data_IF_642749849481
#
_entry.id   IF_642749849481
#
_cell.length_a   1.000
_cell.length_b   1.000
_cell.length_c   1.000
_cell.angle_alpha   90.00
_cell.angle_beta   90.00
_cell.angle_gamma   90.00
#
_symmetry.space_group_name_H-M   'P 1'
#
loop_
_entity.id
_entity.type
_entity.pdbx_description
1 polymer ?
#
# COMPACT_ATOMS: atom_id res chain seq x y z
N UNK A 1 -20.31 -9.23 -24.66
CA UNK A 1 -20.10 -9.57 -23.12
C UNK A 1 -20.43 -7.98 -22.15
N UNK A 2 -20.70 -9.00 -21.06
CA UNK A 2 -21.76 -8.11 -20.19
C UNK A 2 -20.19 -6.92 -19.35
N UNK A 3 -19.33 -6.69 -19.93
CA UNK A 3 -18.35 -6.48 -19.16
C UNK A 3 -18.16 -4.68 -19.45
N UNK A 4 -18.85 -4.36 -20.42
CA UNK A 4 -18.38 -2.98 -21.00
C UNK A 4 -19.58 -2.12 -20.65
N UNK A 5 -21.05 -2.62 -20.30
CA UNK A 5 -21.84 -1.63 -19.69
C UNK A 5 -21.77 -1.19 -18.22
N UNK A 6 -21.17 -2.34 -17.49
CA UNK A 6 -20.70 -1.95 -15.97
C UNK A 6 -19.82 -1.01 -15.77
N UNK A 7 -18.60 -0.53 -17.01
CA UNK A 7 -17.42 0.08 -16.53
C UNK A 7 -18.04 1.45 -16.74
N UNK A 8 -18.90 1.12 -18.47
CA UNK A 8 -19.45 2.90 -18.90
C UNK A 8 -20.49 3.14 -17.43
N UNK A 9 -20.93 2.56 -16.17
CA UNK A 9 -21.88 3.02 -15.42
C UNK A 9 -20.93 3.33 -14.26
N UNK A 10 -20.26 2.29 -13.91
CA UNK A 10 -18.67 2.81 -13.02
C UNK A 10 -18.07 4.05 -13.51
N UNK A 11 -17.83 4.36 -14.53
CA UNK A 11 -17.28 5.51 -14.93
C UNK A 11 -17.95 6.72 -14.71
N UNK A 12 -19.37 6.76 -15.21
CA UNK A 12 -20.45 7.60 -15.18
C UNK A 12 -20.81 7.85 -13.81
N UNK A 13 -21.18 6.78 -12.97
CA UNK A 13 -21.25 7.12 -11.24
C UNK A 13 -19.54 7.85 -10.11
N UNK A 14 -18.96 7.57 -10.92
CA UNK A 14 -17.72 8.13 -10.06
C UNK A 14 -17.20 9.75 -10.38
N UNK A 15 -17.92 10.21 -11.82
CA UNK A 15 -17.67 11.63 -12.14
C UNK A 15 -18.64 12.66 -11.26
N UNK A 16 -19.35 12.26 -10.77
CA UNK A 16 -20.34 12.72 -10.44
C UNK A 16 -20.60 13.49 -8.70
N UNK A 17 -19.54 12.37 -7.96
CA UNK A 17 -19.24 13.02 -6.36
C UNK A 17 -18.15 12.93 -5.66
N UNK A 18 -18.15 13.73 -4.74
CA UNK A 18 -16.25 13.83 -4.40
C UNK A 18 -15.87 12.66 -4.11
N UNK A 19 -16.54 11.11 -3.48
CA UNK A 19 -15.61 10.07 -3.56
C UNK A 19 -15.24 9.76 -5.51
N UNK A 20 -15.85 9.87 -6.42
CA UNK A 20 -15.34 9.93 -7.35
C UNK A 20 -14.17 10.39 -7.87
N UNK A 21 -13.70 11.89 -7.43
CA UNK A 21 -12.73 12.78 -7.20
C UNK A 21 -11.76 11.99 -6.49
N UNK A 22 -12.16 11.19 -5.36
CA UNK A 22 -10.64 10.50 -4.94
C UNK A 22 -10.65 9.44 -5.12
N UNK A 23 -11.30 8.12 -6.00
CA UNK A 23 -11.69 7.41 -7.36
C UNK A 23 -10.69 7.74 -8.14
N UNK A 24 -10.92 9.18 -8.94
CA UNK A 24 -10.02 9.40 -10.11
C UNK A 24 -8.88 9.93 -9.61
N UNK A 25 -8.59 10.38 -8.36
CA UNK A 25 -7.42 10.75 -8.47
C UNK A 25 -6.17 9.37 -8.03
N UNK A 26 -7.31 8.56 -7.14
CA UNK A 26 -6.03 7.15 -6.61
C UNK A 26 -5.70 6.58 -8.32
N UNK A 27 -6.85 6.43 -9.68
CA UNK A 27 -6.54 5.98 -10.97
C UNK A 27 -5.44 7.33 -10.93
N UNK A 28 -5.20 8.38 -11.29
CA UNK A 28 -4.68 9.17 -11.73
C UNK A 28 -2.88 8.69 -11.13
N UNK A 29 -2.94 8.38 -9.88
CA UNK A 29 -1.76 7.79 -9.35
C UNK A 29 -0.82 6.45 -9.60
N UNK A 30 -2.24 5.39 -9.63
CA UNK A 30 -1.65 4.25 -10.22
C UNK A 30 -1.38 3.98 -11.56
N UNK A 31 -1.47 4.52 -12.06
CA UNK A 31 -1.59 4.29 -13.52
C UNK A 31 -0.47 4.52 -14.15
N UNK A 32 0.16 5.93 -13.55
CA UNK A 32 2.03 5.95 -13.80
C UNK A 32 2.42 5.21 -13.29
N UNK A 33 2.31 4.79 -12.14
CA UNK A 33 3.29 3.83 -11.41
C UNK A 33 3.16 2.73 -12.09
N UNK A 34 1.80 1.84 -12.65
CA UNK A 34 2.10 0.40 -13.25
C UNK A 34 2.75 0.72 -14.20
N UNK A 35 2.57 2.16 -15.13
CA UNK A 35 3.58 1.97 -15.99
C UNK A 35 5.11 2.45 -15.89
N UNK A 36 5.41 2.90 -14.82
CA UNK A 36 6.48 2.71 -14.48
C UNK A 36 7.20 1.46 -14.27
N UNK A 37 6.64 0.70 -13.80
CA UNK A 37 7.15 -0.60 -13.24
C UNK A 37 7.26 -1.66 -14.35
N UNK A 38 6.38 -1.17 -15.71
CA UNK A 38 6.00 -1.99 -17.02
C UNK A 38 7.18 -1.43 -18.09
N UNK A 39 7.48 -0.51 -17.83
CA UNK A 39 8.70 0.22 -19.11
C UNK A 39 9.81 -0.91 -18.80
N UNK A 40 10.25 -1.33 -20.24
CA UNK A 40 11.55 -1.51 -19.73
C UNK A 40 12.95 -0.70 -20.18
N UNK A 41 13.74 -1.20 -19.30
CA UNK A 41 14.56 -0.09 -18.97
C UNK A 41 16.03 -0.71 -18.08
N UNK A 42 17.16 -0.19 -17.50
CA UNK A 42 18.22 -0.77 -16.88
C UNK A 42 18.08 -1.04 -15.43
N UNK A 43 17.05 -0.68 -14.65
CA UNK A 43 17.09 -0.98 -13.48
C UNK A 43 16.83 -2.55 -12.99
N UNK A 44 17.73 -2.56 -11.75
CA UNK A 44 17.90 -4.02 -11.21
C UNK A 44 17.26 -4.29 -9.91
N UNK A 45 16.94 -3.01 -9.15
CA UNK A 45 16.19 -3.02 -7.97
C UNK A 45 15.00 -2.54 -8.48
N UNK A 46 13.75 -2.36 -7.61
CA UNK A 46 12.77 -2.17 -7.05
C UNK A 46 12.46 -1.89 -5.57
N UNK A 47 12.26 -0.20 -5.43
CA UNK A 47 11.81 0.17 -4.30
C UNK A 47 10.14 0.46 -4.63
N UNK A 48 9.46 0.07 -3.92
CA UNK A 48 8.35 -0.38 -3.39
C UNK A 48 6.95 0.33 -2.25
N UNK A 49 6.31 0.80 -1.77
CA UNK A 49 5.40 0.57 -1.04
C UNK A 49 4.46 2.03 -0.50
N UNK A 50 4.03 1.84 0.59
CA UNK A 50 2.78 2.80 0.53
C UNK A 50 3.24 4.29 0.86
N UNK A 51 2.43 5.39 1.89
CA UNK A 51 2.77 6.66 1.30
C UNK A 51 4.05 7.44 2.14
N UNK A 52 4.45 5.92 3.11
CA UNK A 52 5.65 6.76 3.74
C UNK A 52 7.05 6.71 2.62
N UNK A 53 6.86 5.13 2.60
CA UNK A 53 7.92 4.67 1.42
C UNK A 53 7.97 6.02 0.19
N UNK A 54 6.72 6.56 -0.08
CA UNK A 54 6.88 7.54 -1.22
C UNK A 54 7.53 8.72 -0.23
N UNK A 55 7.30 9.33 0.38
CA UNK A 55 7.39 10.57 1.12
C UNK A 55 8.89 10.20 1.16
N UNK A 56 10.03 9.32 1.68
CA UNK A 56 11.01 9.14 2.08
C UNK A 56 11.75 8.67 0.93
N UNK A 57 11.76 8.36 -0.36
CA UNK A 57 12.20 7.92 -1.33
C UNK A 57 12.28 8.64 -2.69
N UNK A 58 10.80 8.97 -3.32
CA UNK A 58 10.06 9.52 -4.52
C UNK A 58 11.28 10.44 -4.66
N UNK A 59 11.96 11.52 -3.93
CA UNK A 59 12.88 12.53 -4.55
C UNK A 59 14.25 11.97 -5.07
N UNK A 60 14.80 10.47 -4.39
CA UNK A 60 15.83 10.00 -4.86
C UNK A 60 15.73 9.13 -6.04
N UNK A 61 15.28 9.41 -6.54
CA UNK A 61 15.25 8.55 -8.27
C UNK A 61 16.20 8.78 -9.19
N UNK A 62 16.24 10.36 -9.47
CA UNK A 62 17.13 11.19 -10.31
C UNK A 62 18.37 10.91 -9.98
N UNK A 63 19.16 10.11 -8.62
CA UNK A 63 20.19 10.15 -8.02
C UNK A 63 20.68 8.95 -8.22
N UNK A 64 19.60 7.71 -8.28
CA UNK A 64 19.66 6.45 -8.03
C UNK A 64 19.31 5.17 -9.63
N UNK A 65 20.52 5.48 -10.22
CA UNK A 65 20.09 4.67 -11.75
C UNK A 65 19.98 3.35 -11.44
N UNK A 66 20.20 2.56 -10.56
CA UNK A 66 19.93 1.20 -10.48
C UNK A 66 18.62 0.96 -9.92
N UNK A 67 17.96 1.75 -9.02
CA UNK A 67 16.86 1.60 -8.25
C UNK A 67 15.62 2.21 -9.09
N UNK A 68 14.48 1.66 -9.48
CA UNK A 68 13.26 1.53 -9.45
C UNK A 68 12.07 2.25 -8.35
N UNK A 69 12.14 3.79 -7.94
CA UNK A 69 11.52 4.10 -7.17
C UNK A 69 10.38 4.09 -7.32
N UNK A 70 8.85 3.35 -6.94
CA UNK A 70 8.21 3.25 -6.81
C UNK A 70 6.98 3.32 -5.70
N UNK A 71 7.01 3.96 -4.94
CA UNK A 71 6.88 4.08 -3.73
C UNK A 71 5.18 4.65 -4.05
N UNK A 72 4.27 4.58 -3.40
CA UNK A 72 2.72 5.06 -3.92
C UNK A 72 1.65 5.36 -2.85
N UNK A 73 1.14 6.83 -2.86
CA UNK A 73 -0.10 6.72 -1.60
C UNK A 73 -1.41 5.96 -2.18
N UNK A 74 -1.25 4.97 -3.28
CA UNK A 74 -2.24 4.15 -3.46
C UNK A 74 -1.44 2.45 -3.52
N UNK A 75 -2.04 1.57 -3.76
CA UNK A 75 -1.73 -0.13 -3.52
C UNK A 75 -1.01 0.01 -1.66
N UNK A 76 -2.24 0.62 -0.90
CA UNK A 76 -1.68 0.24 0.32
C UNK A 76 -2.00 -1.49 0.29
N UNK A 77 -2.69 -2.10 -0.06
CA UNK A 77 -2.97 -3.75 0.18
C UNK A 77 -1.52 -4.71 -0.37
N UNK A 78 -1.66 -5.69 0.02
CA UNK A 78 -0.42 -6.43 0.04
C UNK A 78 -0.40 -6.81 -1.54
N UNK A 79 -1.91 -7.15 -1.74
CA UNK A 79 -2.17 -7.68 -3.16
C UNK A 79 -1.93 -6.51 -4.56
N UNK A 80 -1.96 -5.35 -3.84
CA UNK A 80 -1.66 -4.27 -4.54
C UNK A 80 0.12 -3.86 -5.09
N UNK A 81 0.67 -4.00 -3.79
CA UNK A 81 1.93 -4.17 -3.91
C UNK A 81 2.63 -5.66 -4.65
N UNK A 82 1.87 -6.75 -4.46
CA UNK A 82 2.18 -7.41 -5.79
C UNK A 82 1.71 -7.35 -6.75
N UNK A 83 1.17 -6.92 -7.69
CA UNK A 83 0.69 -6.34 -9.20
C UNK A 83 2.33 -5.52 -9.22
N UNK A 84 2.51 -4.58 -8.73
CA UNK A 84 3.66 -3.66 -8.89
C UNK A 84 4.92 -4.59 -8.73
N UNK A 85 5.32 -5.46 -8.20
CA UNK A 85 6.19 -6.75 -8.06
C UNK A 85 6.15 -7.40 -9.61
N UNK A 86 4.66 -8.26 -9.51
CA UNK A 86 4.99 -8.99 -11.09
C UNK A 86 4.85 -8.08 -11.89
N UNK A 87 4.46 -6.92 -12.10
CA UNK A 87 4.43 -6.34 -13.50
C UNK A 87 6.51 -5.74 -13.77
N UNK A 88 6.99 -5.72 -12.57
CA UNK A 88 8.31 -4.96 -12.84
C UNK A 88 8.88 -6.25 -13.22
N UNK A 89 8.88 -7.14 -12.62
CA UNK A 89 9.44 -8.65 -13.03
C UNK A 89 9.52 -9.24 -14.27
N UNK A 90 8.08 -9.01 -14.87
CA UNK A 90 8.13 -9.08 -16.20
C UNK A 90 8.76 -8.89 -17.48
N UNK A 91 9.04 -7.20 -16.93
CA UNK A 91 9.58 -6.11 -17.48
C UNK A 91 11.17 -6.37 -17.21
N UNK A 92 11.51 -6.69 -16.19
CA UNK A 92 12.98 -6.17 -16.03
C UNK A 92 13.71 -7.55 -15.45
N UNK A 93 13.99 -8.41 -16.46
CA UNK A 93 14.38 -9.57 -16.36
C UNK A 93 15.81 -9.59 -15.63
N UNK A 94 16.94 -8.54 -15.85
CA UNK A 94 17.68 -8.17 -15.02
C UNK A 94 17.91 -8.09 -13.87
N UNK A 95 16.36 -7.89 -12.79
CA UNK A 95 16.09 -7.37 -11.54
C UNK A 95 17.23 -8.28 -10.73
N UNK A 96 17.79 -8.00 -9.19
CA UNK A 96 18.16 -8.79 -8.57
C UNK A 96 17.46 -8.50 -6.92
N UNK A 97 16.55 -7.45 -6.89
CA UNK A 97 16.50 -7.34 -5.41
C UNK A 97 15.24 -6.13 -5.90
N UNK A 98 14.11 -6.88 -4.91
CA UNK A 98 12.87 -6.08 -4.46
C UNK A 98 12.81 -5.66 -2.97
N UNK A 99 12.44 -4.34 -2.73
CA UNK A 99 12.29 -4.00 -1.14
C UNK A 99 11.03 -3.43 -1.25
N UNK A 100 10.11 -3.94 -0.19
CA UNK A 100 8.92 -3.47 0.13
C UNK A 100 9.13 -3.02 1.39
N UNK A 101 8.76 -1.99 1.49
CA UNK A 101 8.93 -0.60 2.55
C UNK A 101 7.90 -0.02 2.82
N UNK A 102 7.23 -0.39 4.35
CA UNK A 102 5.92 -0.31 4.85
C UNK A 102 6.16 -0.34 6.30
N UNK A 103 5.21 0.85 6.92
CA UNK A 103 4.58 0.87 8.58
C UNK A 103 3.66 -0.09 8.72
N UNK A 104 3.66 -0.67 9.83
CA UNK A 104 2.66 -1.83 10.04
C UNK A 104 1.43 -1.91 9.91
N UNK A 105 1.39 -0.76 9.76
CA UNK A 105 -0.30 -0.42 9.62
C UNK A 105 -0.93 -0.32 8.01
N UNK A 106 0.09 -0.65 7.10
CA UNK A 106 -0.37 -1.16 6.04
C UNK A 106 -0.30 -3.06 6.17
N UNK A 107 0.33 -3.28 6.82
CA UNK A 107 0.18 -4.79 7.10
C UNK A 107 -0.43 -5.55 7.88
N UNK A 108 -1.88 -4.69 8.63
CA UNK A 108 -2.60 -5.32 8.90
C UNK A 108 -4.12 -4.37 8.59
N UNK A 109 -3.87 -3.93 7.11
CA UNK A 109 -5.17 -3.28 5.93
C UNK A 109 -5.68 -4.30 5.31
N UNK A 110 -6.42 -4.48 4.95
CA UNK A 110 -7.91 -5.25 4.35
C UNK A 110 -8.68 -4.74 3.64
N UNK A 111 -9.21 -5.19 2.72
CA UNK A 111 -9.94 -4.19 1.60
C UNK A 111 -11.40 -3.86 2.52
N UNK A 112 -11.43 -4.77 3.84
CA UNK A 112 -12.98 -3.81 4.69
C UNK A 112 -12.74 -2.41 5.69
N UNK A 113 -11.27 -2.14 5.70
CA UNK A 113 -10.95 -0.85 6.16
C UNK A 113 -10.60 -0.19 5.53
N UNK A 114 -11.22 1.05 6.43
CA UNK A 114 -11.38 2.52 5.16
C UNK A 114 -10.27 2.45 4.26
N UNK A 115 -9.26 2.20 4.53
CA UNK A 115 -8.37 2.87 3.63
C UNK A 115 -7.69 2.02 2.82
N UNK A 116 -8.03 0.58 3.03
CA UNK A 116 -7.44 -0.73 2.50
C UNK A 116 -8.61 -0.84 0.72
N UNK A 117 -9.86 -0.27 1.00
CA UNK A 117 -10.82 -0.28 -0.42
C UNK A 117 -10.05 1.42 -1.39
N UNK A 118 -9.83 2.07 -0.09
CA UNK A 118 -10.42 3.67 -1.17
C UNK A 118 -8.69 3.23 -2.07
N UNK A 119 -7.85 3.35 -1.10
CA UNK A 119 -6.17 3.50 -1.40
C UNK A 119 -5.90 2.22 -1.78
N UNK A 120 -6.02 1.16 -1.52
CA UNK A 120 -5.68 -0.46 -2.01
C UNK A 120 -6.14 -0.72 -3.75
N UNK A 121 -6.92 -1.63 -3.78
CA UNK A 121 -7.09 -1.98 -5.05
C UNK A 121 -8.02 -1.37 -5.90
N UNK A 122 -8.84 -0.33 -5.30
CA UNK A 122 -10.09 0.46 -6.82
C UNK A 122 -9.03 1.19 -7.49
N UNK A 123 -8.03 1.58 -7.25
CA UNK A 123 -7.21 2.28 -7.93
C UNK A 123 -7.04 1.78 -9.33
N UNK A 124 -6.48 0.08 -9.34
CA UNK A 124 -6.43 -0.51 -10.21
C UNK A 124 -7.64 -1.08 -11.26
N UNK A 125 -8.76 -0.69 -10.54
CA UNK A 125 -9.65 -1.82 -11.09
C UNK A 125 -10.39 -1.07 -12.69
N UNK A 126 -9.54 0.16 -13.23
CA UNK A 126 -9.32 1.07 -14.61
C UNK A 126 -8.49 -0.10 -15.31
N UNK A 127 -7.54 -0.91 -14.65
CA UNK A 127 -6.31 -1.40 -14.98
C UNK A 127 -6.70 -2.86 -15.38
N UNK A 128 -5.88 -3.39 -16.35
CA UNK A 128 -6.10 -5.11 -16.86
C UNK A 128 -5.29 -5.56 -15.80
N UNK A 129 -4.18 -5.34 -14.83
CA UNK A 129 -3.76 -5.94 -13.99
C UNK A 129 -4.32 -6.97 -12.67
N UNK A 130 -5.58 -6.26 -12.44
CA UNK A 130 -6.47 -7.14 -11.62
C UNK A 130 -6.44 -8.64 -11.89
N UNK A 131 -5.94 -8.93 -13.03
CA UNK A 131 -6.25 -10.23 -13.64
C UNK A 131 -5.31 -11.46 -13.20
N UNK A 132 -4.40 -10.51 -12.57
CA UNK A 132 -2.55 -10.64 -11.78
C UNK A 132 -3.38 -11.83 -10.75
N UNK A 133 -3.86 -11.08 -9.82
CA UNK A 133 -4.80 -11.41 -8.29
C UNK A 133 -5.38 -13.14 -9.15
N UNK A 134 -5.35 -13.63 -7.86
CA UNK A 134 -5.68 -14.79 -7.65
C UNK A 134 -7.09 -14.95 -7.64
N UNK A 135 -7.93 -16.43 -8.45
CA UNK A 135 -9.23 -15.55 -8.38
C UNK A 135 -10.13 -15.69 -7.07
N UNK A 136 -9.80 -16.39 -6.19
CA UNK A 136 -10.62 -16.05 -4.46
C UNK A 136 -10.27 -14.40 -3.79
N UNK A 137 -9.00 -14.10 -4.34
CA UNK A 137 -8.82 -12.68 -4.22
C UNK A 137 -9.84 -11.61 -4.75
N UNK A 138 -10.21 -12.22 -6.14
CA UNK A 138 -10.64 -11.35 -7.08
C UNK A 138 -11.93 -11.52 -6.51
N UNK A 139 -13.02 -12.69 -5.81
CA UNK A 139 -13.92 -13.09 -5.57
C UNK A 139 -14.46 -12.03 -4.00
N UNK A 140 -13.31 -12.04 -3.69
CA UNK A 140 -13.23 -11.21 -2.04
C UNK A 140 -13.17 -9.78 -2.56
N UNK A 141 -12.68 -8.86 -2.97
CA UNK A 141 -12.57 -7.80 -3.85
C UNK A 141 -14.05 -7.44 -4.26
N UNK A 142 -14.29 -8.85 -5.34
CA UNK A 142 -16.03 -8.48 -6.10
C UNK A 142 -17.22 -8.08 -5.08
N UNK A 143 -16.99 -8.93 -3.89
CA UNK A 143 -17.62 -9.01 -2.77
C UNK A 143 -17.95 -8.02 -1.55
N UNK A 144 -16.80 -7.38 -1.14
CA UNK A 144 -16.45 -6.34 -0.68
C UNK A 144 -17.10 -5.08 -1.32
N UNK A 145 -16.64 -5.07 -2.79
CA UNK A 145 -16.84 -3.84 -3.65
C UNK A 145 -18.24 -3.52 -3.73
N UNK A 146 -18.87 -4.60 -4.11
CA UNK A 146 -20.26 -4.89 -4.51
C UNK A 146 -21.22 -4.31 -3.83
N UNK A 147 -21.26 -4.60 -2.24
CA UNK A 147 -21.50 -4.23 -0.67
C UNK A 147 -21.56 -2.43 -0.37
N UNK A 148 -20.22 -2.39 -0.83
CA UNK A 148 -19.87 -1.29 -1.24
C UNK A 148 -20.43 0.49 -2.13
N UNK A 149 -20.94 -0.51 -3.00
CA UNK A 149 -21.14 0.46 -4.53
C UNK A 149 -22.93 0.62 -4.23
N UNK A 150 -23.33 -0.51 -3.59
CA UNK A 150 -25.01 -0.49 -2.90
C UNK A 150 -25.25 0.68 -1.98
N UNK A 151 -24.09 0.16 -0.36
CA UNK A 151 -24.29 1.37 0.26
C UNK A 151 -23.60 2.78 -0.31
N UNK A 152 -23.07 2.65 -0.85
CA UNK A 152 -22.42 4.08 -1.76
C UNK A 152 -23.84 5.18 -2.08
N UNK A 153 -24.18 3.87 -3.20
CA UNK A 153 -26.12 4.60 -3.66
C UNK A 153 -26.81 5.19 -2.59
N UNK A 154 -26.65 4.24 -1.96
CA UNK A 154 -27.82 4.41 -0.99
C UNK A 154 -27.24 5.76 0.00
N UNK A 155 -26.41 5.91 0.05
CA UNK A 155 -25.39 7.27 0.56
C UNK A 155 -25.81 8.10 -0.18
N UNK A 156 -25.61 8.22 -1.40
CA UNK A 156 -25.95 9.49 -2.35
C UNK A 156 -26.90 9.82 -2.73
N UNK A 157 -28.36 9.31 -2.70
CA UNK A 157 -29.65 9.23 -2.29
C UNK A 157 -29.92 10.13 -0.95
N UNK A 158 -29.60 9.64 -0.12
CA UNK A 158 -29.35 10.34 0.97
C UNK A 158 -28.85 11.74 1.00
N UNK A 159 -27.63 12.20 0.24
CA UNK A 159 -26.94 13.33 0.40
C UNK A 159 -27.13 14.67 -0.14
N UNK A 160 -28.16 14.17 -1.13
CA UNK A 160 -29.38 15.77 -1.63
C UNK A 160 -29.93 16.03 -0.86
N UNK A 161 -30.30 15.78 0.68
CA UNK A 161 -31.23 16.20 1.40
C UNK A 161 -30.17 16.57 2.92
N UNK A 162 -30.66 18.08 3.12
CA UNK A 162 -30.05 19.23 3.73
C UNK A 162 -30.22 18.58 5.49
N UNK A 163 -30.93 17.17 5.64
CA UNK A 163 -30.87 17.00 7.06
C UNK A 163 -29.82 15.50 7.28
N UNK A 164 -29.10 15.37 6.29
CA UNK A 164 -28.68 14.35 6.09
C UNK A 164 -26.69 14.78 5.96
N UNK A 165 -26.13 15.38 6.38
CA UNK A 165 -24.74 15.29 6.35
C UNK A 165 -24.07 14.97 7.40
N UNK A 166 -25.31 15.12 9.13
CA UNK A 166 -24.92 14.71 9.95
C UNK A 166 -25.16 13.30 10.23
N UNK A 167 -26.08 12.41 9.68
CA UNK A 167 -26.29 11.06 9.51
C UNK A 167 -25.78 10.04 8.42
N UNK A 168 -25.24 10.47 7.86
CA UNK A 168 -23.98 10.52 6.48
C UNK A 168 -22.93 10.35 7.19
N UNK A 169 -22.15 11.26 7.99
CA UNK A 169 -20.58 11.07 8.94
C UNK A 169 -20.83 10.05 9.70
N UNK A 170 -22.23 9.68 10.57
CA UNK A 170 -22.35 8.83 11.75
C UNK A 170 -22.82 7.42 11.14
N UNK A 171 -23.48 7.32 9.93
CA UNK A 171 -23.17 5.95 8.99
C UNK A 171 -22.19 5.66 8.64
N UNK A 172 -21.21 6.49 7.95
CA UNK A 172 -19.71 5.79 7.48
C UNK A 172 -19.16 5.40 8.73
N UNK A 173 -18.97 6.22 9.68
CA UNK A 173 -18.16 5.95 10.60
C UNK A 173 -18.45 4.13 11.51
N UNK A 174 -19.91 4.05 11.74
CA UNK A 174 -20.64 2.78 11.77
C UNK A 174 -20.27 1.63 10.80
N UNK A 175 -20.09 1.94 9.25
CA UNK A 175 -20.71 0.97 8.12
C UNK A 175 -19.06 0.96 7.60
N UNK A 176 -18.15 1.64 8.19
CA UNK A 176 -16.58 1.53 8.29
C UNK A 176 -15.73 1.51 9.37
N UNK A 177 -15.67 0.96 10.14
CA UNK A 177 -15.12 0.64 11.48
C UNK A 177 -13.79 0.85 10.90
N UNK A 178 -13.38 2.54 11.42
CA UNK A 178 -12.06 3.40 10.92
C UNK A 178 -10.71 2.64 11.51
N UNK A 179 -10.54 1.47 12.51
CA UNK A 179 -9.69 0.99 13.17
C UNK A 179 -9.53 -0.53 12.58
N UNK A 180 -8.38 -0.72 11.78
CA UNK A 180 -7.86 -2.05 11.64
C UNK A 180 -7.75 -2.91 12.67
N UNK A 181 -8.55 -4.30 12.35
CA UNK A 181 -7.76 -4.80 14.23
C UNK A 181 -6.39 -5.16 14.10
N UNK A 182 -5.91 -5.43 15.29
CA UNK A 182 -4.85 -5.61 15.37
C UNK A 182 -4.46 -6.96 14.70
N UNK A 183 -4.48 -7.25 14.02
CA UNK A 183 -4.07 -8.49 12.97
C UNK A 183 -4.18 -8.81 12.14
N UNK A 184 -2.90 -9.47 11.51
CA UNK A 184 -2.68 -9.80 10.36
C UNK A 184 -3.50 -10.49 9.03
N UNK A 185 -4.21 -9.90 8.35
CA UNK A 185 -5.48 -10.32 7.16
C UNK A 185 -4.98 -11.22 6.40
N UNK A 186 -5.33 -12.29 6.11
CA UNK A 186 -5.10 -13.25 5.15
C UNK A 186 -4.67 -12.58 3.72
N UNK A 187 -5.12 -11.63 3.52
CA UNK A 187 -4.35 -11.01 1.94
C UNK A 187 -3.17 -10.60 1.95
N UNK A 188 -2.87 -9.71 3.24
CA UNK A 188 -1.25 -9.24 3.86
C UNK A 188 -0.57 -10.59 4.01
N UNK A 189 -1.38 -12.09 4.50
CA UNK A 189 0.15 -12.97 5.05
C UNK A 189 0.40 -13.81 3.47
N UNK A 190 -0.48 -14.17 2.69
CA UNK A 190 -0.86 -14.42 1.24
C UNK A 190 -0.23 -13.99 0.05
N UNK A 191 -0.39 -12.23 0.26
CA UNK A 191 0.54 -11.70 -1.10
C UNK A 191 1.99 -11.47 -0.54
N UNK A 192 2.36 -11.36 1.03
CA UNK A 192 3.40 -11.14 0.71
C UNK A 192 4.05 -12.29 0.75
N UNK A 193 4.06 -13.54 1.46
CA UNK A 193 4.55 -15.00 0.90
C UNK A 193 4.52 -14.86 -0.83
N UNK A 194 3.18 -14.74 -1.49
CA UNK A 194 3.26 -14.87 -2.70
C UNK A 194 4.66 -13.93 -3.67
N UNK A 195 4.53 -12.98 -3.11
CA UNK A 195 6.25 -11.45 -3.39
C UNK A 195 7.37 -12.51 -3.25
N UNK A 196 7.63 -13.18 -1.93
CA UNK A 196 8.59 -13.21 -2.01
C UNK A 196 9.40 -14.55 -3.09
N UNK A 197 7.85 -15.76 -2.76
CA UNK A 197 8.36 -16.99 -3.63
C UNK A 197 8.53 -16.39 -5.37
N UNK A 198 7.49 -15.80 -6.23
CA UNK A 198 7.44 -14.85 -7.06
C UNK A 198 8.68 -14.64 -7.42
N UNK A 199 9.55 -14.07 -6.11
CA UNK A 199 10.40 -13.16 -6.17
C UNK A 199 12.26 -14.19 -6.16
N UNK A 200 11.91 -15.29 -5.64
CA UNK A 200 12.90 -16.55 -5.91
C UNK A 200 12.87 -17.28 -6.87
N UNK A 201 12.15 -17.50 -7.43
CA UNK A 201 11.14 -17.96 -8.36
C UNK A 201 12.11 -17.73 -9.93
N UNK A 202 12.63 -15.99 -9.68
CA UNK A 202 12.88 -15.49 -10.81
C UNK A 202 14.38 -15.02 -10.45
N UNK A 203 15.19 -16.02 -9.42
CA UNK A 203 16.34 -15.74 -8.92
C UNK A 203 16.28 -14.33 -8.01
N UNK A 204 15.80 -13.52 -7.65
CA UNK A 204 15.51 -12.01 -7.36
C UNK A 204 15.42 -11.90 -5.46
N UNK A 205 16.27 -10.87 -5.05
CA UNK A 205 16.11 -11.27 -3.73
C UNK A 205 14.51 -10.44 -3.10
N UNK A 206 13.99 -10.50 -2.35
CA UNK A 206 12.66 -10.16 -1.65
C UNK A 206 12.81 -9.82 -0.19
N UNK A 207 12.99 -8.09 -0.06
CA UNK A 207 13.10 -7.62 1.54
C UNK A 207 11.64 -6.91 1.64
N UNK A 208 11.59 -7.35 2.72
CA UNK A 208 10.73 -6.62 3.84
C UNK A 208 11.34 -5.12 4.93
N UNK A 209 11.01 -4.40 4.55
CA UNK A 209 11.55 -3.41 5.29
C UNK A 209 10.54 -2.63 6.15
N UNK A 210 10.52 -2.52 7.85
CA UNK A 210 10.13 -1.66 8.25
C UNK A 210 10.40 -0.24 8.02
N UNK A 211 9.29 0.91 8.05
CA UNK A 211 9.80 2.36 8.23
C UNK A 211 9.79 3.07 9.33
N UNK A 212 10.54 4.12 9.93
CA UNK A 212 10.19 4.79 10.89
C UNK A 212 8.87 4.72 11.87
N UNK A 213 9.03 4.96 12.88
CA UNK A 213 7.23 5.54 13.52
C UNK A 213 7.32 6.38 14.60
N UNK A 214 6.60 7.55 14.79
CA UNK A 214 5.87 8.14 15.91
C UNK A 214 6.63 7.67 17.06
N UNK A 215 7.69 8.53 18.13
CA UNK A 215 7.74 7.92 19.39
C UNK A 215 6.78 8.57 20.29
N UNK A 216 5.77 7.67 20.22
CA UNK A 216 4.72 7.55 21.41
C UNK A 216 3.96 6.21 21.89
N UNK A 217 3.39 6.70 23.16
CA UNK A 217 2.94 5.24 23.88
C UNK A 217 2.40 4.29 23.16
N UNK A 218 1.54 5.09 22.54
CA UNK A 218 -0.05 4.35 21.48
C UNK A 218 0.63 3.34 20.83
N UNK A 219 1.78 3.83 20.11
CA UNK A 219 2.72 3.09 18.77
C UNK A 219 3.40 2.41 19.60
N UNK A 220 4.27 2.24 20.50
CA UNK A 220 4.86 1.07 21.56
C UNK A 220 3.35 -0.15 21.79
N UNK A 221 2.46 0.26 22.15
CA UNK A 221 1.60 -0.83 22.37
C UNK A 221 0.96 -1.55 21.21
N UNK A 222 0.89 -0.60 20.19
CA UNK A 222 0.35 -1.37 18.78
C UNK A 222 1.54 -2.06 18.70
N UNK A 223 2.92 -1.93 18.65
CA UNK A 223 3.87 -2.70 17.87
C UNK A 223 4.30 -3.68 18.58
N UNK A 224 3.86 -3.73 20.18
CA UNK A 224 3.86 -4.72 21.22
C UNK A 224 2.84 -5.82 20.99
N UNK A 225 1.49 -5.46 20.69
CA UNK A 225 0.69 -6.50 20.16
C UNK A 225 0.65 -7.38 19.04
N UNK A 226 0.87 -6.14 17.95
CA UNK A 226 1.35 -6.50 16.82
C UNK A 226 2.52 -7.93 16.64
N UNK A 227 3.30 -7.67 17.24
CA UNK A 227 4.80 -8.17 17.12
C UNK A 227 4.44 -9.84 17.67
N UNK A 228 3.27 -10.08 18.94
CA UNK A 228 3.06 -11.48 19.43
C UNK A 228 1.76 -11.65 18.55
N UNK A 229 1.17 -10.74 17.25
CA UNK A 229 0.30 -11.45 16.60
C UNK A 229 1.14 -12.21 15.21
N UNK A 230 2.25 -11.34 15.27
CA UNK A 230 3.22 -11.86 13.92
C UNK A 230 3.64 -13.20 14.08
N UNK A 231 3.85 -13.28 15.31
CA UNK A 231 4.83 -14.62 15.75
C UNK A 231 3.89 -15.88 15.66
N UNK A 232 2.69 -15.73 15.50
CA UNK A 232 1.32 -16.70 15.15
C UNK A 232 1.52 -16.74 13.48
N UNK A 233 1.90 -16.08 13.22
CA UNK A 233 1.83 -16.58 11.27
C UNK A 233 3.37 -16.77 10.77
N UNK A 234 2.95 -17.25 9.54
CA UNK A 234 4.29 -17.83 8.43
C UNK A 234 5.05 -16.53 8.03
N UNK A 235 4.34 -15.60 8.36
CA UNK A 235 5.13 -14.20 8.43
C UNK A 235 6.46 -14.25 9.44
N UNK A 236 6.51 -14.62 10.37
CA UNK A 236 7.84 -14.72 11.87
C UNK A 236 8.77 -15.53 10.83
N UNK A 237 8.16 -16.63 10.16
CA UNK A 237 9.47 -17.52 9.85
C UNK A 237 10.09 -17.13 8.30
N UNK A 238 8.58 -16.25 7.48
CA UNK A 238 9.61 -15.50 5.84
C UNK A 238 10.18 -14.36 6.70
N UNK A 239 10.18 -13.54 7.44
CA UNK A 239 10.43 -12.69 7.63
C UNK A 239 10.72 -12.21 9.13
N UNK A 240 11.63 -12.87 9.86
CA UNK A 240 11.93 -12.95 11.12
C UNK A 240 11.94 -11.47 11.92
N UNK A 241 13.40 -10.26 11.47
CA UNK A 241 13.42 -9.24 11.62
C UNK A 241 12.86 -8.13 11.10
N UNK A 242 11.47 -8.23 10.69
CA UNK A 242 10.67 -6.87 10.51
C UNK A 242 10.60 -6.05 11.36
N UNK A 243 9.86 -6.62 12.65
CA UNK A 243 9.90 -5.64 14.11
C UNK A 243 10.72 -5.01 14.50
N UNK A 244 11.92 -5.56 14.50
CA UNK A 244 13.40 -5.37 14.76
C UNK A 244 14.14 -4.20 14.04
N UNK A 245 13.65 -3.72 12.77
CA UNK A 245 14.18 -2.83 12.18
C UNK A 245 13.63 -1.52 12.49
N UNK A 246 12.16 -1.59 12.89
CA UNK A 246 11.41 -0.46 13.50
C UNK A 246 12.59 0.83 14.32
N UNK A 247 12.15 2.15 14.35
CA UNK A 247 13.03 2.82 14.50
C UNK A 247 11.61 4.19 14.98
N UNK A 248 11.86 4.52 16.03
CA UNK A 248 10.84 5.57 16.67
C UNK A 248 12.02 7.27 16.76
N UNK A 249 10.90 8.20 15.90
CA UNK A 249 11.17 9.73 16.23
C UNK A 249 10.56 10.54 16.76
N UNK A 250 10.91 11.40 17.57
CA UNK A 250 10.22 12.25 17.95
C UNK A 250 8.98 12.71 17.08
N UNK A 251 8.04 13.04 18.02
CA UNK A 251 6.51 13.47 17.28
C UNK A 251 6.46 14.88 16.50
N UNK A 252 7.35 15.91 16.72
CA UNK A 252 7.43 16.95 15.59
C UNK A 252 8.01 16.53 14.38
N UNK A 253 8.80 15.23 13.96
CA UNK A 253 9.29 14.71 13.02
C UNK A 253 8.37 14.36 12.18
N UNK A 254 7.02 14.27 12.27
CA UNK A 254 5.76 14.10 11.66
C UNK A 254 4.22 15.03 11.40
N UNK A 255 4.19 14.51 10.40
CA UNK A 255 2.63 15.64 9.64
C UNK A 255 1.50 15.36 10.91
N UNK A 256 1.12 13.72 10.70
CA UNK A 256 0.44 13.38 11.49
C UNK A 256 0.68 12.15 11.86
N UNK A 257 -0.16 11.16 12.14
CA UNK A 257 0.41 9.75 13.04
C UNK A 257 1.34 8.84 12.65
N UNK A 258 1.69 9.25 11.06
CA UNK A 258 2.59 8.18 10.29
C UNK A 258 3.46 9.04 9.18
N UNK A 259 2.68 9.93 8.86
CA UNK A 259 4.00 10.64 7.64
C UNK A 259 4.87 11.52 8.25
N UNK A 260 6.53 10.69 8.11
CA UNK A 260 7.79 11.62 8.73
C UNK A 260 7.49 12.89 7.94
N UNK A 261 7.95 14.18 8.61
CA UNK A 261 8.12 15.50 8.15
C UNK A 261 9.73 16.25 8.23
N UNK A 262 10.35 16.82 7.26
CA UNK A 262 11.33 17.36 7.79
C UNK A 262 11.85 18.12 6.53
N UNK A 263 13.28 18.56 6.46
CA UNK A 263 14.44 18.68 5.13
C UNK A 263 14.65 17.25 4.74
N UNK A 264 15.39 17.27 3.71
CA UNK A 264 15.78 16.60 3.32
C UNK A 264 16.90 15.38 3.82
N UNK A 265 17.78 16.31 4.35
CA UNK A 265 18.78 15.61 5.35
C UNK A 265 18.70 14.93 6.28
N UNK A 266 17.19 15.50 6.83
CA UNK A 266 16.61 15.11 8.69
C UNK A 266 15.65 13.40 8.05
N UNK A 267 14.83 13.70 6.76
CA UNK A 267 14.43 12.27 6.04
C UNK A 267 15.68 11.06 5.46
N UNK A 268 16.69 11.81 5.15
CA UNK A 268 17.75 10.75 4.83
C UNK A 268 18.15 10.09 5.92
N UNK A 269 18.65 10.95 7.04
CA UNK A 269 18.60 10.16 8.48
C UNK A 269 17.97 9.47 8.59
N UNK A 270 16.51 9.10 8.55
CA UNK A 270 15.75 8.26 8.79
C UNK A 270 16.15 6.58 7.74
N UNK A 271 16.41 7.20 6.71
CA UNK A 271 16.74 6.22 5.65
C UNK A 271 17.94 5.27 5.89
N UNK A 272 19.13 6.44 6.63
CA UNK A 272 19.98 5.43 7.25
C UNK A 272 19.92 4.92 7.69
N UNK A 273 18.85 4.82 8.89
CA UNK A 273 18.46 4.20 10.23
C UNK A 273 18.21 3.02 9.52
N UNK A 274 17.07 3.14 9.03
CA UNK A 274 16.88 1.85 7.95
C UNK A 274 17.97 0.92 7.03
N UNK A 275 18.69 1.71 6.76
CA UNK A 275 19.71 0.74 6.10
C UNK A 275 20.62 0.05 7.14
N UNK A 276 21.16 0.79 8.40
CA UNK A 276 21.87 0.11 9.37
C UNK A 276 20.90 -0.78 9.97
N UNK A 277 19.65 -0.69 10.10
CA UNK A 277 18.73 -1.71 11.08
C UNK A 277 18.57 -3.08 10.27
N UNK A 278 18.15 -2.91 8.84
CA UNK A 278 17.88 -3.65 8.05
C UNK A 278 19.31 -4.38 7.60
N UNK A 279 20.27 -4.16 7.78
CA UNK A 279 21.41 -4.27 6.19
C UNK A 279 21.45 -4.36 5.03
N UNK A 280 20.23 -3.84 4.21
CA UNK A 280 19.26 -3.33 2.85
C UNK A 280 20.12 -1.90 2.32
N UNK A 281 20.11 -1.90 1.04
CA UNK A 281 19.98 -0.67 0.21
C UNK A 281 21.23 0.33 0.63
N UNK A 282 22.57 -0.48 0.93
CA UNK A 282 23.25 -0.05 1.46
C UNK A 282 24.10 1.17 0.08
N UNK A 283 24.09 0.81 -0.72
CA UNK A 283 24.25 1.56 -1.99
C UNK A 283 23.17 2.36 -2.85
N UNK A 284 22.22 2.83 -1.88
CA UNK A 284 21.12 3.95 -2.18
C UNK A 284 21.98 4.71 -2.23
N UNK A 285 21.88 6.04 -3.01
CA UNK A 285 22.11 7.38 -3.23
C UNK A 285 21.36 7.94 -2.25
N UNK A 286 22.15 9.15 -1.35
CA UNK A 286 21.07 9.69 -0.65
C UNK A 286 21.39 11.22 -0.79
N UNK A 287 22.49 11.63 -1.50
CA UNK A 287 22.94 13.10 -2.06
C UNK A 287 23.46 12.95 -3.54
#
# INVERSE_FOLDING_TARGET
SAKEPMKGILAELTRSTDYGAGYNQGASEIIPTIEKVQKEDAYTKLLIGDSVCFRLFSELQDLNTQYLIAGTNRGVTMSGQYILVEEFLKHHPQATDVYLSVIEDSLITDYETGYGYQYGVMPFAETDTLKLLDPETRKQMAHVYGGLFIKERIVWLIEDSPLNKKLYYNLLDKLNPTYSKLTFPDVTIRYLVKMKTLCEENGVQFHLLAEPLKDIEQRHEIEKTLRAEYEKTELADCFPNYFDQITYYPEERFSDNVHPVGTREELNEMIRAMQRKSGCMQDLVLE
#
